data_IF_198793620913
#
_entry.id   IF_198793620913
#
_cell.length_a   1.000
_cell.length_b   1.000
_cell.length_c   1.000
_cell.angle_alpha   90.00
_cell.angle_beta   90.00
_cell.angle_gamma   90.00
#
_symmetry.space_group_name_H-M   'P 1'
#
loop_
_entity.id
_entity.type
_entity.pdbx_description
1 polymer ?
#
# COMPACT_ATOMS: atom_id res chain seq x y z
N UNK A 1 -21.48 -7.13 -5.71
CA UNK A 1 -21.07 -7.81 -4.71
C UNK A 1 -19.89 -8.54 -4.21
N UNK A 2 -18.88 -8.04 -4.26
CA UNK A 2 -17.51 -8.06 -4.12
C UNK A 2 -16.88 -9.49 -4.27
N UNK A 3 -17.61 -9.95 -5.43
CA UNK A 3 -17.13 -11.45 -5.70
C UNK A 3 -16.23 -11.43 -6.99
N UNK A 4 -15.56 -10.08 -7.42
CA UNK A 4 -15.83 -9.99 -9.51
C UNK A 4 -14.87 -8.24 -8.97
N UNK A 5 -13.69 -8.51 -9.50
CA UNK A 5 -12.91 -7.35 -9.75
C UNK A 5 -13.95 -6.18 -10.59
N UNK A 6 -14.22 -5.08 -10.08
CA UNK A 6 -14.79 -4.15 -10.84
C UNK A 6 -13.68 -3.13 -11.75
N UNK A 7 -13.33 -3.76 -13.03
CA UNK A 7 -12.12 -2.76 -13.06
C UNK A 7 -12.38 -1.46 -13.62
N UNK A 8 -13.93 -1.09 -14.07
CA UNK A 8 -14.31 0.07 -14.48
C UNK A 8 -13.77 0.88 -13.84
N UNK A 9 -14.46 0.99 -11.72
CA UNK A 9 -13.92 1.70 -11.39
C UNK A 9 -12.79 2.43 -10.86
N UNK A 10 -11.61 1.67 -11.42
CA UNK A 10 -10.16 2.24 -11.48
C UNK A 10 -10.11 3.48 -11.69
N UNK A 11 -10.65 3.68 -12.90
CA UNK A 11 -10.55 5.29 -13.88
C UNK A 11 -10.97 6.21 -13.23
N UNK A 12 -12.33 6.60 -12.59
CA UNK A 12 -12.76 7.46 -11.71
C UNK A 12 -12.19 7.09 -10.24
N UNK A 13 -11.35 6.59 -9.42
CA UNK A 13 -10.85 6.24 -8.76
C UNK A 13 -9.07 7.07 -8.56
N UNK A 14 -9.14 7.01 -9.57
CA UNK A 14 -7.68 7.57 -9.63
C UNK A 14 -7.52 8.61 -10.11
N UNK A 15 -8.85 9.19 -10.86
CA UNK A 15 -9.06 10.53 -11.25
C UNK A 15 -9.40 11.39 -9.72
N UNK A 16 -10.10 10.83 -8.73
CA UNK A 16 -10.14 11.09 -7.56
C UNK A 16 -8.84 11.47 -6.94
N UNK A 17 -8.03 11.12 -6.97
CA UNK A 17 -7.02 10.91 -6.16
C UNK A 17 -5.78 12.10 -7.00
N UNK A 18 -5.90 11.73 -8.46
CA UNK A 18 -5.04 13.00 -8.86
C UNK A 18 -5.42 14.22 -8.50
N UNK A 19 -6.84 14.31 -8.53
CA UNK A 19 -7.67 15.73 -8.45
C UNK A 19 -7.15 15.96 -6.43
N UNK A 20 -6.50 15.05 -5.84
CA UNK A 20 -6.31 15.26 -4.37
C UNK A 20 -5.02 15.57 -4.29
N UNK A 21 -4.11 15.30 -5.20
CA UNK A 21 -2.76 16.23 -5.50
C UNK A 21 -1.84 14.85 -4.84
N UNK A 22 -1.92 14.01 -4.94
CA UNK A 22 -1.25 12.60 -4.99
C UNK A 22 -0.58 12.59 -6.16
N UNK A 23 1.02 11.77 -5.68
CA UNK A 23 2.11 12.04 -6.33
C UNK A 23 2.12 10.08 -7.98
N UNK A 24 1.05 9.84 -7.22
CA UNK A 24 1.31 8.12 -7.79
C UNK A 24 0.23 7.41 -7.30
N UNK A 25 0.05 6.19 -7.36
CA UNK A 25 -0.80 5.10 -6.80
C UNK A 25 0.11 3.76 -6.68
N UNK A 26 -0.16 3.33 -5.52
CA UNK A 26 0.28 2.01 -5.08
C UNK A 26 -0.61 0.88 -4.65
N UNK A 27 -0.90 0.04 -6.01
CA UNK A 27 -2.35 -0.73 -6.83
C UNK A 27 -1.58 -2.14 -5.64
N UNK A 28 -3.32 -3.00 -5.52
CA UNK A 28 -3.11 -4.32 -5.01
C UNK A 28 -2.30 -4.52 -3.89
N UNK A 29 -2.01 -3.39 -2.83
CA UNK A 29 -1.67 -3.44 -1.65
C UNK A 29 -2.58 -3.82 -0.91
N UNK A 30 -2.79 -3.65 0.36
CA UNK A 30 -3.60 -4.44 1.70
C UNK A 30 -4.88 -3.56 1.62
N UNK A 31 -4.97 -2.10 1.39
CA UNK A 31 -6.13 -1.64 1.37
C UNK A 31 -6.68 -1.55 -0.12
N UNK A 32 -6.25 -2.29 -1.22
CA UNK A 32 -6.74 -2.46 -2.95
C UNK A 32 -7.15 -4.23 -2.63
N UNK A 33 -7.22 -4.89 -1.32
CA UNK A 33 -7.48 -6.03 -1.07
C UNK A 33 -6.46 -6.95 -1.85
N UNK A 34 -5.73 -6.58 -2.43
CA UNK A 34 -4.49 -7.38 -3.17
C UNK A 34 -4.79 -9.34 -3.24
N UNK A 35 -4.89 -9.15 -1.55
CA UNK A 35 -4.07 -10.64 -1.10
C UNK A 35 -5.59 -11.59 -1.04
N UNK A 36 -6.86 -11.18 -1.46
CA UNK A 36 -7.84 -11.83 -1.84
C UNK A 36 -8.76 -11.50 -3.45
N UNK A 37 -7.25 -10.83 -4.06
CA UNK A 37 -8.23 -11.30 -5.64
C UNK A 37 -6.86 -12.10 -5.88
N UNK A 38 -7.68 -13.12 -7.05
CA UNK A 38 -7.05 -13.72 -7.96
C UNK A 38 -5.40 -13.51 -8.35
N UNK A 39 -4.82 -13.86 -8.90
CA UNK A 39 -3.62 -13.66 -10.11
C UNK A 39 -4.28 -13.14 -11.39
N UNK A 40 -5.18 -13.60 -12.14
CA UNK A 40 -5.65 -12.93 -12.71
C UNK A 40 -6.49 -11.28 -12.76
N UNK A 41 -6.83 -11.75 -11.27
CA UNK A 41 -7.41 -10.30 -11.12
C UNK A 41 -6.24 -9.41 -10.68
N UNK A 42 -5.28 -9.80 -10.26
CA UNK A 42 -4.34 -8.74 -9.70
C UNK A 42 -3.70 -8.04 -10.93
N UNK A 43 -3.34 -9.47 -12.08
CA UNK A 43 -2.82 -8.52 -13.59
C UNK A 43 -3.39 -7.85 -13.95
N UNK A 44 -5.07 -7.39 -13.78
CA UNK A 44 -5.94 -7.50 -14.74
C UNK A 44 -6.00 -5.59 -14.00
N UNK A 45 -6.23 -6.09 -12.55
CA UNK A 45 -6.38 -4.69 -12.11
C UNK A 45 -5.15 -3.77 -11.82
N UNK A 46 -3.71 -4.27 -12.38
CA UNK A 46 -2.46 -3.36 -12.38
C UNK A 46 -2.31 -2.77 -13.35
N UNK A 47 -2.75 -3.61 -15.04
CA UNK A 47 -2.95 -3.37 -16.39
C UNK A 47 -3.60 -2.24 -16.05
N UNK A 48 -5.21 -2.30 -15.51
CA UNK A 48 -6.23 -1.14 -15.72
C UNK A 48 -5.89 0.44 -14.59
N UNK A 49 -5.02 0.76 -13.89
CA UNK A 49 -4.53 1.32 -12.96
C UNK A 49 -3.15 1.70 -13.76
N UNK A 50 -2.19 0.73 -14.62
CA UNK A 50 -1.12 1.89 -15.70
C UNK A 50 -2.16 2.44 -16.84
N UNK A 51 -2.99 2.05 -17.32
CA UNK A 51 -4.07 2.66 -18.26
C UNK A 51 -4.74 4.06 -17.63
N UNK A 52 -4.72 4.57 -16.45
CA UNK A 52 -5.92 5.51 -15.80
C UNK A 52 -4.70 6.51 -15.08
N UNK A 53 -3.68 6.04 -15.01
CA UNK A 53 -2.25 6.70 -13.93
C UNK A 53 -1.74 7.52 -14.66
N UNK A 54 -2.03 8.86 -14.39
CA UNK A 54 -0.64 9.60 -14.93
C UNK A 54 0.39 10.05 -14.18
N UNK A 55 0.01 9.64 -13.20
CA UNK A 55 1.52 9.44 -12.38
C UNK A 55 2.32 8.48 -12.16
N UNK A 56 2.92 8.08 -11.14
CA UNK A 56 3.58 7.07 -10.70
C UNK A 56 2.57 5.54 -10.12
N UNK A 57 2.99 4.37 -10.55
CA UNK A 57 2.38 3.49 -10.69
C UNK A 57 3.39 2.52 -9.49
N UNK A 58 3.31 1.65 -8.54
CA UNK A 58 3.88 1.19 -7.90
C UNK A 58 2.88 -0.22 -7.65
N UNK A 59 3.37 -1.03 -8.06
CA UNK A 59 2.62 -2.33 -7.97
C UNK A 59 2.93 -3.27 -6.82
N UNK A 60 2.21 -3.39 -6.16
CA UNK A 60 2.39 -4.35 -4.97
C UNK A 60 2.03 -6.30 -5.51
N UNK A 61 3.11 -7.11 -5.19
CA UNK A 61 2.96 -8.51 -5.71
C UNK A 61 3.75 -8.89 -4.71
N UNK A 62 3.96 -8.96 -3.68
CA UNK A 62 3.43 -10.10 -2.58
C UNK A 62 2.96 -11.04 -2.94
N UNK A 63 2.53 -12.11 -2.68
CA UNK A 63 1.94 -13.37 -2.60
C UNK A 63 2.53 -14.46 -1.89
N UNK A 64 1.70 -15.73 -1.76
CA UNK A 64 2.24 -16.83 -0.52
C UNK A 64 3.10 -17.68 -1.19
N UNK A 65 3.90 -17.97 -2.39
CA UNK A 65 4.86 -18.40 -2.88
C UNK A 65 5.70 -17.25 -4.07
N UNK A 66 7.11 -18.15 -3.52
CA UNK A 66 8.09 -16.96 -4.56
C UNK A 66 7.93 -17.14 -5.85
N UNK A 67 7.27 -18.20 -6.42
CA UNK A 67 6.71 -18.30 -7.87
C UNK A 67 5.91 -17.36 -8.34
N UNK A 68 4.92 -17.59 -7.51
CA UNK A 68 3.90 -16.18 -7.83
C UNK A 68 4.14 -15.09 -7.77
N UNK A 69 5.12 -14.50 -6.70
CA UNK A 69 5.43 -13.17 -6.08
C UNK A 69 6.80 -12.99 -7.42
N UNK A 70 7.18 -13.39 -7.88
CA UNK A 70 8.44 -13.42 -8.82
C UNK A 70 7.50 -12.91 -10.32
N UNK A 71 6.00 -14.05 -11.07
CA UNK A 71 5.12 -13.76 -12.17
C UNK A 71 4.35 -12.68 -11.78
N UNK A 72 4.18 -12.12 -10.59
CA UNK A 72 3.31 -10.56 -10.74
C UNK A 72 4.15 -9.27 -10.79
N UNK A 73 6.09 -9.81 -9.92
CA UNK A 73 7.13 -8.39 -10.40
C UNK A 73 7.12 -8.39 -11.85
N UNK A 74 7.44 -9.46 -12.56
CA UNK A 74 7.78 -9.43 -13.62
C UNK A 74 6.49 -8.95 -15.17
N UNK A 75 5.13 -9.20 -14.54
CA UNK A 75 4.01 -8.77 -14.91
C UNK A 75 4.18 -7.24 -14.84
N UNK A 76 4.33 -6.76 -13.58
CA UNK A 76 4.37 -5.48 -13.16
C UNK A 76 5.51 -4.29 -14.17
N UNK A 77 6.37 -5.30 -14.62
CA UNK A 77 7.31 -4.85 -15.44
C UNK A 77 6.81 -4.49 -16.55
N UNK A 78 6.22 -5.46 -17.27
CA UNK A 78 5.71 -5.85 -18.31
C UNK A 78 4.17 -4.70 -19.03
N UNK A 79 4.03 -4.24 -18.02
CA UNK A 79 3.04 -2.94 -18.24
C UNK A 79 3.88 -2.42 -18.05
N UNK A 80 4.72 -1.67 -17.79
CA UNK A 80 5.64 -0.26 -17.66
C UNK A 80 4.81 0.29 -16.87
N UNK A 81 5.05 -1.02 -15.42
CA UNK A 81 4.65 0.19 -14.27
C UNK A 81 6.80 0.82 -13.42
N UNK A 82 6.11 1.64 -12.50
CA UNK A 82 6.85 2.42 -12.03
C UNK A 82 7.92 1.68 -11.13
N UNK A 83 7.49 0.76 -10.90
CA UNK A 83 8.21 -0.22 -9.32
C UNK A 83 7.41 -1.31 -9.22
N UNK A 84 7.77 -2.29 -8.33
CA UNK A 84 7.61 -3.48 -8.26
C UNK A 84 7.52 -3.24 -5.90
N UNK A 85 6.41 -3.47 -5.65
CA UNK A 85 6.48 -3.70 -3.84
C UNK A 85 6.37 -5.48 -3.53
N UNK A 86 6.95 -5.46 -2.39
CA UNK A 86 6.75 -7.06 -1.86
C UNK A 86 6.62 -6.71 -0.68
N UNK A 87 5.72 -7.80 -0.08
CA UNK A 87 5.31 -7.58 1.81
C UNK A 87 6.34 -9.28 1.98
N UNK A 88 6.90 -9.19 2.90
CA UNK A 88 7.16 -11.17 3.60
C UNK A 88 5.48 -11.70 3.23
N UNK A 89 6.06 -12.84 2.89
CA UNK A 89 4.88 -13.94 2.75
C UNK A 89 4.29 -13.97 4.07
N UNK A 90 2.90 -13.84 4.22
CA UNK A 90 2.17 -14.35 5.55
C UNK A 90 2.35 -15.24 6.23
N UNK A 91 1.42 -15.82 7.02
CA UNK A 91 1.65 -17.74 7.72
C UNK A 91 2.30 -18.03 8.08
N UNK A 92 3.40 -18.35 7.30
CA UNK A 92 4.35 -19.01 7.86
C UNK A 92 5.36 -18.29 8.00
N UNK A 93 6.16 -18.09 9.43
CA UNK A 93 7.07 -17.02 9.59
C UNK A 93 8.59 -17.41 9.30
N UNK A 94 8.78 -17.05 8.11
CA UNK A 94 10.57 -17.27 8.01
C UNK A 94 11.62 -16.80 8.51
N UNK A 95 12.86 -17.45 8.20
CA UNK A 95 14.03 -17.07 8.31
C UNK A 95 14.68 -16.22 7.58
N UNK A 96 15.99 -15.23 7.75
CA UNK A 96 16.72 -14.42 6.95
C UNK A 96 17.34 -14.96 5.77
N UNK A 97 17.59 -15.93 5.24
CA UNK A 97 17.74 -16.52 4.06
C UNK A 97 16.99 -16.83 3.35
N UNK A 98 15.89 -17.26 3.76
CA UNK A 98 14.77 -17.68 2.98
C UNK A 98 14.18 -16.27 2.42
N UNK A 99 13.92 -15.46 3.76
CA UNK A 99 13.52 -14.13 3.23
C UNK A 99 14.15 -13.56 1.89
N UNK A 100 15.86 -13.56 2.23
CA UNK A 100 16.55 -12.92 1.54
C UNK A 100 16.50 -13.79 0.25
N UNK A 101 16.20 -15.20 0.28
CA UNK A 101 16.06 -15.76 -1.43
C UNK A 101 14.69 -15.20 -2.17
N UNK A 102 13.53 -15.51 -1.22
CA UNK A 102 12.37 -14.49 -1.57
C UNK A 102 12.18 -13.13 -2.49
N UNK A 103 13.24 -12.43 -1.40
CA UNK A 103 13.48 -11.03 -2.35
C UNK A 103 13.90 -10.92 -3.16
N UNK A 104 15.18 -11.04 -3.24
CA UNK A 104 16.10 -11.59 -4.41
C UNK A 104 15.74 -12.17 -5.37
N UNK A 105 14.92 -13.39 -5.87
CA UNK A 105 13.56 -13.80 -6.78
C UNK A 105 12.78 -12.60 -7.39
N UNK A 106 12.23 -12.26 -6.16
CA UNK A 106 11.23 -10.94 -7.03
C UNK A 106 11.97 -9.70 -7.59
N UNK A 107 13.14 -9.40 -7.33
CA UNK A 107 13.31 -8.38 -7.26
C UNK A 107 14.23 -8.53 -8.99
N UNK A 108 14.80 -9.23 -9.27
CA UNK A 108 15.18 -10.04 -10.43
C UNK A 108 14.12 -10.08 -11.34
N UNK A 109 13.19 -10.87 -11.21
CA UNK A 109 12.11 -10.97 -12.17
C UNK A 109 11.10 -10.03 -13.00
N UNK A 110 11.59 -8.30 -12.35
CA UNK A 110 11.11 -7.32 -12.77
C UNK A 110 12.26 -6.61 -12.84
N UNK A 111 13.63 -6.79 -13.25
CA UNK A 111 14.80 -5.75 -12.88
C UNK A 111 14.89 -5.77 -14.46
N UNK A 112 15.43 -4.12 -14.75
CA UNK A 112 15.50 -3.11 -13.92
C UNK A 112 14.57 -2.16 -13.37
N UNK A 113 13.19 -2.85 -13.31
CA UNK A 113 12.08 -1.62 -12.59
C UNK A 113 12.74 -1.88 -11.29
N UNK A 114 11.95 -0.12 -10.74
CA UNK A 114 12.79 0.05 -9.22
C UNK A 114 11.69 -1.59 -8.41
N UNK A 115 12.07 -1.42 -7.35
CA UNK A 115 11.90 -2.37 -6.18
C UNK A 115 11.75 -2.08 -5.20
N UNK A 116 10.90 -2.09 -3.79
CA UNK A 116 10.72 -1.60 -3.07
C UNK A 116 10.05 -3.05 -1.75
N UNK A 117 11.02 -2.70 -0.88
CA UNK A 117 10.78 -4.45 -0.03
C UNK A 117 9.47 -3.47 1.16
N UNK A 118 8.61 -4.31 1.39
CA UNK A 118 7.27 -3.88 2.34
C UNK A 118 7.62 -4.42 4.07
N UNK A 119 7.68 -3.49 4.83
CA UNK A 119 7.59 -4.00 6.35
C UNK A 119 6.32 -3.57 6.87
N UNK A 120 5.40 -5.15 7.07
CA UNK A 120 3.87 -5.16 7.49
C UNK A 120 3.81 -5.94 8.76
N UNK A 121 4.43 -6.00 9.38
CA UNK A 121 4.44 -6.97 10.96
C UNK A 121 3.02 -7.45 10.87
N UNK A 122 2.30 -6.38 11.27
CA UNK A 122 0.66 -6.92 11.57
C UNK A 122 -0.12 -7.48 10.45
N UNK A 123 0.74 -7.60 9.10
CA UNK A 123 -0.11 -8.37 8.00
C UNK A 123 0.98 -9.03 7.88
N UNK A 124 2.29 -9.73 8.07
CA UNK A 124 2.92 -10.79 7.54
C UNK A 124 2.95 -11.54 8.63
N UNK A 125 2.75 -11.18 9.76
CA UNK A 125 2.36 -12.22 11.15
C UNK A 125 4.00 -11.96 12.09
N UNK A 126 5.39 -11.34 11.26
CA UNK A 126 6.10 -11.65 11.24
C UNK A 126 7.21 -10.09 11.10
N UNK A 127 8.46 -9.61 11.77
CA UNK A 127 8.99 -8.78 11.12
C UNK A 127 9.85 -9.18 10.03
N UNK A 128 10.50 -7.88 9.14
CA UNK A 128 11.22 -7.90 8.05
C UNK A 128 12.80 -7.34 8.85
N UNK A 129 13.38 -7.89 9.23
CA UNK A 129 14.73 -7.53 10.28
C UNK A 129 15.29 -6.48 9.09
N UNK A 130 15.45 -5.68 9.43
CA UNK A 130 16.69 -4.60 8.25
C UNK A 130 18.31 -4.95 7.84
N UNK A 131 18.75 -6.07 8.82
CA UNK A 131 19.94 -6.97 7.80
C UNK A 131 19.23 -7.84 6.57
N UNK A 132 17.91 -8.38 6.83
CA UNK A 132 17.62 -8.59 5.44
C UNK A 132 17.48 -7.98 4.45
N UNK A 133 16.82 -6.52 4.45
CA UNK A 133 16.76 -5.83 3.80
C UNK A 133 18.20 -4.95 3.08
N UNK A 134 19.45 -4.96 3.62
CA UNK A 134 20.90 -4.98 3.28
C UNK A 134 20.90 -6.11 2.55
N UNK A 135 21.16 -7.50 2.59
CA UNK A 135 21.38 -8.57 1.89
C UNK A 135 20.40 -8.61 0.55
N UNK A 136 19.50 -7.95 0.54
CA UNK A 136 18.82 -7.63 -0.73
C UNK A 136 19.21 -7.06 -1.41
N UNK A 137 19.43 -5.95 -0.98
CA UNK A 137 20.60 -4.88 -1.55
C UNK A 137 21.33 -4.56 -2.04
N UNK A 138 22.02 -5.87 -1.41
CA UNK A 138 23.47 -6.17 -1.84
C UNK A 138 23.43 -7.28 -2.66
N UNK A 139 22.15 -7.95 -3.42
CA UNK A 139 22.08 -9.19 -4.23
C UNK A 139 21.53 -8.70 -5.28
N UNK A 140 21.33 -7.76 -5.50
CA UNK A 140 20.13 -7.00 -6.55
C UNK A 140 20.64 -5.26 -6.62
N UNK A 141 20.42 -5.16 -7.78
CA UNK A 141 20.51 -3.80 -8.53
C UNK A 141 19.25 -2.79 -8.41
N UNK A 142 18.19 -3.41 -8.31
CA UNK A 142 17.05 -2.77 -8.41
C UNK A 142 16.18 -1.92 -7.20
N UNK A 143 16.15 -2.23 -5.85
CA UNK A 143 16.21 -2.08 -4.76
C UNK A 143 16.30 -0.20 -4.67
N UNK A 144 15.10 0.35 -4.58
CA UNK A 144 15.04 1.25 -4.29
C UNK A 144 14.55 2.09 -3.85
N UNK A 145 13.62 1.31 -2.66
CA UNK A 145 13.02 1.97 -1.18
C UNK A 145 12.58 1.35 -0.63
N UNK A 146 11.85 1.38 0.35
CA UNK A 146 11.19 0.80 1.55
C UNK A 146 9.35 1.32 1.38
N UNK A 147 8.43 0.44 1.54
CA UNK A 147 7.16 1.28 2.43
C UNK A 147 7.13 0.58 3.67
N UNK A 148 6.98 1.16 5.10
CA UNK A 148 7.10 0.63 6.21
C UNK A 148 5.46 0.88 6.83
N UNK A 149 4.70 -0.12 7.59
CA UNK A 149 3.26 0.25 7.91
C UNK A 149 3.27 -0.40 9.65
N UNK A 150 5.17 0.05 10.11
CA UNK A 150 4.92 -0.08 11.91
C UNK A 150 4.60 0.80 12.39
N UNK A 151 4.28 0.47 13.57
CA UNK A 151 3.68 0.57 15.04
C UNK A 151 4.19 0.37 15.93
N UNK A 152 4.22 0.75 16.89
CA UNK A 152 4.74 2.49 17.52
C UNK A 152 5.91 2.91 16.74
N UNK A 153 6.19 4.32 16.91
CA UNK A 153 7.63 4.91 15.75
C UNK A 153 8.46 4.23 16.21
N UNK A 154 8.90 3.68 17.24
CA UNK A 154 10.07 3.15 17.59
C UNK A 154 10.44 1.68 16.94
N UNK A 155 9.67 1.24 16.35
CA UNK A 155 9.64 -0.02 15.43
C UNK A 155 10.11 0.43 13.94
N UNK A 156 9.96 1.91 13.29
CA UNK A 156 9.76 3.05 12.28
C UNK A 156 11.31 3.01 12.31
N UNK A 157 12.10 4.01 12.99
CA UNK A 157 13.25 4.47 13.02
C UNK A 157 14.43 3.51 12.98
N UNK A 158 14.44 2.14 12.61
CA UNK A 158 15.35 1.23 12.18
C UNK A 158 15.42 1.49 10.71
N UNK A 159 14.37 1.48 10.00
CA UNK A 159 13.91 1.19 8.36
C UNK A 159 14.81 2.70 8.35
N UNK A 160 14.22 3.55 8.77
CA UNK A 160 14.71 4.72 8.09
C UNK A 160 15.91 5.27 8.15
N UNK A 161 17.15 4.36 9.26
CA UNK A 161 18.50 4.54 9.55
C UNK A 161 19.15 3.47 8.70
N UNK A 162 18.21 2.75 7.23
CA UNK A 162 19.44 2.23 6.33
C UNK A 162 19.55 3.36 5.08
N UNK A 163 19.22 4.60 4.66
CA UNK A 163 19.00 5.61 4.11
C UNK A 163 18.78 5.06 2.46
N UNK A 164 17.49 4.22 2.45
CA UNK A 164 16.65 3.71 1.30
C UNK A 164 15.61 5.02 1.23
N UNK A 165 14.84 4.86 0.08
CA UNK A 165 13.29 5.71 0.16
C UNK A 165 12.21 5.45 0.79
N UNK A 166 12.38 6.00 2.08
CA UNK A 166 11.31 5.21 3.03
C UNK A 166 10.21 5.84 3.05
N UNK A 167 8.94 4.96 2.67
CA UNK A 167 7.51 5.58 2.55
C UNK A 167 6.63 5.07 3.32
N UNK A 168 5.90 6.06 4.33
CA UNK A 168 5.24 5.66 5.88
C UNK A 168 3.65 5.43 5.58
N UNK A 169 3.12 4.28 5.84
CA UNK A 169 2.01 3.84 6.07
C UNK A 169 0.92 3.36 7.06
N UNK A 170 1.62 4.59 8.15
CA UNK A 170 0.99 4.91 9.45
C UNK A 170 0.89 6.37 9.20
N UNK A 171 -0.15 6.84 9.12
CA UNK A 171 -0.41 8.18 8.66
C UNK A 171 -0.05 9.22 10.05
N UNK A 172 -0.37 8.85 11.39
CA UNK A 172 -0.11 9.23 12.38
C UNK A 172 1.27 9.92 13.23
N UNK A 173 2.16 9.13 12.32
CA UNK A 173 3.58 8.76 12.41
C UNK A 173 4.07 10.14 11.32
N UNK A 174 3.46 10.39 10.38
CA UNK A 174 3.46 11.00 9.36
C UNK A 174 5.22 12.51 9.79
N UNK A 175 4.63 13.36 11.19
CA UNK A 175 5.65 14.34 11.05
C UNK A 175 6.84 14.46 11.77
N UNK A 176 6.49 13.33 12.41
CA UNK A 176 8.15 12.88 12.85
C UNK A 176 8.88 11.60 12.10
N UNK A 177 8.09 10.63 11.09
CA UNK A 177 8.85 10.72 10.43
C UNK A 177 9.46 11.28 9.42
N UNK A 178 8.97 12.57 8.61
CA UNK A 178 9.21 13.23 7.80
C UNK A 178 10.49 13.83 8.03
N UNK A 179 10.30 14.90 9.64
CA UNK A 179 11.61 15.15 10.47
C UNK A 179 12.65 14.06 10.33
N UNK A 180 12.73 13.06 10.74
CA UNK A 180 13.76 12.12 10.38
C UNK A 180 14.34 11.15 9.38
N UNK A 181 13.87 12.05 7.96
CA UNK A 181 13.94 12.04 6.62
C UNK A 181 13.25 10.57 5.81
N UNK A 182 11.81 10.73 6.22
CA UNK A 182 10.97 9.64 5.42
C UNK A 182 11.43 10.57 3.76
N UNK A 183 10.96 9.88 3.24
CA UNK A 183 10.36 10.41 1.53
C UNK A 183 9.82 10.63 1.30
N UNK A 184 8.14 10.35 2.05
CA UNK A 184 7.07 10.40 1.61
C UNK A 184 5.92 9.56 2.08
N UNK A 185 4.65 9.23 1.78
CA UNK A 185 4.01 8.41 2.46
C UNK A 185 3.28 7.68 1.14
N UNK A 186 2.92 6.47 1.83
CA UNK A 186 2.10 5.29 0.44
C UNK A 186 0.57 4.42 2.21
N UNK A 187 -0.50 5.58 1.59
CA UNK A 187 -1.52 5.65 2.98
C UNK A 187 -2.50 5.14 2.17
N UNK A 188 -2.75 4.36 3.59
CA UNK A 188 -4.52 3.93 2.70
C UNK A 188 -5.16 5.09 2.84
N UNK A 189 -5.33 5.58 3.83
CA UNK A 189 -6.04 6.98 4.16
C UNK A 189 -6.90 8.00 2.97
N UNK A 190 -5.85 7.81 2.25
CA UNK A 190 -5.39 8.78 0.82
C UNK A 190 -6.45 8.28 -0.06
N UNK A 191 -6.69 7.06 -0.26
CA UNK A 191 -7.85 6.24 -1.05
C UNK A 191 -9.11 7.36 -0.90
N UNK A 192 -9.68 7.60 0.15
CA UNK A 192 -10.67 8.51 0.37
C UNK A 192 -10.67 9.92 0.90
N UNK A 193 -9.64 10.31 1.71
CA UNK A 193 -9.15 11.76 2.21
C UNK A 193 -7.56 12.07 1.45
N UNK A 194 -7.40 12.57 0.29
CA UNK A 194 -6.03 12.28 -0.49
C UNK A 194 -5.56 13.96 -0.23
N UNK A 195 -6.82 15.16 -0.13
CA UNK A 195 -6.00 16.24 0.02
C UNK A 195 -5.73 16.27 1.53
N UNK A 196 -6.49 15.51 2.35
CA UNK A 196 -5.88 15.62 4.24
C UNK A 196 -4.54 15.18 4.14
N UNK A 197 -3.88 13.83 3.38
CA UNK A 197 -2.81 13.07 3.52
C UNK A 197 -1.83 14.29 3.19
N UNK A 198 -2.34 15.09 1.61
CA UNK A 198 -0.82 15.90 0.96
C UNK A 198 -1.02 17.07 2.13
N UNK A 199 -1.66 17.54 3.28
CA UNK A 199 -2.07 18.69 3.82
C UNK A 199 -0.54 17.92 4.53
N UNK A 200 -0.22 17.16 5.37
CA UNK A 200 0.75 16.77 6.33
C UNK A 200 1.57 16.70 5.48
N UNK A 201 1.89 16.10 4.50
CA UNK A 201 3.47 16.17 3.68
C UNK A 201 3.67 17.26 3.26
N UNK A 202 2.66 18.29 2.98
CA UNK A 202 3.28 19.96 2.64
C UNK A 202 3.48 20.54 4.02
N UNK A 203 2.81 19.80 4.92
CA UNK A 203 2.76 21.07 6.61
C UNK A 203 2.81 19.82 7.37
N UNK A 204 3.29 19.36 8.07
CA UNK A 204 3.83 18.27 9.13
C UNK A 204 3.31 18.65 10.65
N UNK A 205 2.22 19.54 10.40
CA UNK A 205 1.90 19.84 12.27
C UNK A 205 1.14 18.67 12.71
N UNK A 206 1.21 19.15 13.85
CA UNK A 206 -0.01 17.94 14.76
C UNK A 206 -0.83 18.05 14.83
N UNK A 207 -1.19 19.49 14.42
CA UNK A 207 -2.88 19.38 13.91
C UNK A 207 -3.13 18.82 13.24
N UNK A 208 -2.32 18.68 11.93
CA UNK A 208 -3.05 18.00 10.21
C UNK A 208 -2.66 16.36 10.54
N UNK A 209 -1.80 16.26 11.27
CA UNK A 209 -1.98 14.85 12.01
C UNK A 209 -3.10 13.95 13.12
N UNK A 210 -3.20 14.82 13.90
CA UNK A 210 -4.84 14.94 14.52
C UNK A 210 -5.79 14.63 13.61
N UNK A 211 -6.02 15.37 12.53
CA UNK A 211 -6.88 14.89 11.60
C UNK A 211 -7.26 13.54 10.96
N UNK A 212 -5.84 13.18 10.61
CA UNK A 212 -5.51 11.68 10.18
C UNK A 212 -6.07 10.53 11.05
N UNK A 213 -5.44 10.46 12.47
CA UNK A 213 -6.00 9.97 13.50
C UNK A 213 -7.55 9.66 13.34
N UNK A 214 -8.15 11.00 13.67
CA UNK A 214 -9.57 11.33 13.89
C UNK A 214 -10.07 10.20 12.36
N UNK A 215 -9.71 10.56 11.26
CA UNK A 215 -10.11 9.60 10.49
C UNK A 215 -9.94 7.91 10.68
N UNK A 216 -8.84 7.81 10.88
CA UNK A 216 -8.49 6.67 10.93
C UNK A 216 -9.64 5.70 12.56
N UNK A 217 -9.71 6.24 13.38
CA UNK A 217 -10.67 5.91 14.20
C UNK A 217 -11.76 5.91 13.89
N UNK A 218 -12.73 6.54 13.43
CA UNK A 218 -14.01 6.96 12.39
C UNK A 218 -14.53 5.93 11.68
N UNK A 219 -13.36 5.30 10.58
CA UNK A 219 -13.83 4.08 10.34
C UNK A 219 -13.71 2.87 10.43
N UNK A 220 -12.31 2.67 11.72
CA UNK A 220 -12.68 1.69 12.89
C UNK A 220 -11.53 0.46 12.26
N UNK A 221 -10.66 -0.26 12.88
CA UNK A 221 -9.55 -1.15 12.52
C UNK A 221 -10.24 -2.59 11.80
N UNK A 222 -11.00 -2.79 11.88
CA UNK A 222 -11.81 -4.14 10.83
C UNK A 222 -12.74 -3.47 9.75
N UNK A 223 -13.31 -2.63 10.09
CA UNK A 223 -14.42 -2.09 8.75
C UNK A 223 -13.32 -1.13 7.69
N UNK A 224 -12.11 -0.98 8.09
CA UNK A 224 -11.45 0.31 7.53
C UNK A 224 -10.92 0.44 5.79
N UNK A 225 -11.14 -0.76 5.33
CA UNK A 225 -11.42 -0.95 3.72
C UNK A 225 -13.03 -0.64 3.69
N UNK A 226 -13.88 -1.64 3.75
CA UNK A 226 -15.17 -1.21 3.52
C UNK A 226 -15.91 0.52 3.70
N UNK A 227 -14.91 1.09 5.08
CA UNK A 227 -15.26 2.10 5.40
C UNK A 227 -14.72 3.09 3.92
N UNK A 228 -13.57 3.19 4.10
CA UNK A 228 -13.12 3.75 2.78
C UNK A 228 -13.78 3.76 1.34
N UNK A 229 -14.15 2.67 1.19
CA UNK A 229 -15.16 2.47 0.08
C UNK A 229 -16.66 3.11 -0.13
N UNK A 230 -16.78 2.89 1.24
CA UNK A 230 -18.32 3.49 1.98
C UNK A 230 -18.21 5.20 1.38
N UNK A 231 -17.48 5.59 2.26
CA UNK A 231 -16.64 7.05 1.72
C UNK A 231 -16.46 7.64 0.53
N UNK A 232 -15.80 7.01 -0.29
CA UNK A 232 -15.36 7.05 -1.86
C UNK A 232 -16.50 7.22 -2.22
N UNK A 233 -17.56 6.36 -2.48
CA UNK A 233 -19.21 6.13 -2.73
C UNK A 233 -19.90 7.56 -2.08
N UNK A 234 -19.80 7.59 -1.29
CA UNK A 234 -20.65 8.90 -0.70
C UNK A 234 -20.13 9.89 -1.24
N UNK A 235 -19.10 10.72 -1.89
CA UNK A 235 -17.86 11.68 -2.31
C UNK A 235 -18.33 11.69 -3.76
N UNK A 236 -19.01 11.07 -4.37
CA UNK A 236 -19.64 10.34 -5.61
C UNK A 236 -18.63 9.89 -6.89
N UNK A 237 -17.63 9.36 -6.10
CA UNK A 237 -16.84 8.58 -6.74
C UNK A 237 -17.51 7.12 -7.06
N UNK A 238 -17.86 6.97 -8.35
CA UNK A 238 -18.86 5.66 -8.68
C UNK A 238 -18.08 4.40 -8.36
N UNK A 239 -18.06 4.17 -7.25
CA UNK A 239 -17.50 2.34 -7.20
C UNK A 239 -18.20 2.06 -6.41
N UNK A 240 -18.41 0.51 -5.96
CA UNK A 240 -19.41 -0.29 -5.23
C UNK A 240 -18.70 -0.45 -3.84
N UNK A 241 -19.48 0.30 -2.78
CA UNK A 241 -18.65 -0.56 -1.26
C UNK A 241 -18.92 -1.44 -0.92
N UNK A 242 -18.53 -2.37 -1.49
CA UNK A 242 -18.57 -3.97 -1.47
C UNK A 242 -17.42 -4.42 -1.68
N UNK A 243 -16.95 -5.06 -0.08
CA UNK A 243 -15.17 -5.69 0.05
C UNK A 243 -15.17 -7.21 -0.05
N UNK A 244 -14.37 -7.97 -0.48
CA UNK A 244 -14.29 -9.22 -0.61
C UNK A 244 -14.47 -9.75 0.26
N UNK A 245 -15.27 -10.87 0.44
CA UNK A 245 -15.30 -11.95 2.02
C UNK A 245 -13.87 -12.43 2.06
N UNK A 246 -13.95 -12.88 3.09
CA UNK A 246 -14.18 -12.32 4.37
C UNK A 246 -13.99 -10.74 5.16
N UNK A 247 -14.07 -10.31 4.58
CA UNK A 247 -13.68 -8.47 4.75
C UNK A 247 -15.51 -7.61 5.36
N UNK A 248 -15.30 -7.30 6.65
CA UNK A 248 -16.56 -7.11 6.72
C UNK A 248 -17.23 -5.92 6.11
N UNK A 249 -18.87 -5.54 5.65
CA UNK A 249 -19.41 -4.80 5.32
C UNK A 249 -19.23 -3.80 6.04
N UNK A 250 -19.71 -2.49 5.72
CA UNK A 250 -20.17 -1.21 6.31
C UNK A 250 -21.91 -1.41 6.84
N UNK A 251 -21.80 -1.56 8.24
CA UNK A 251 -23.22 -1.71 8.42
C UNK A 251 -24.07 -0.30 8.63
N UNK A 252 -25.48 -0.10 8.79
CA UNK A 252 -26.05 1.39 8.76
C UNK A 252 -25.66 2.57 9.83
N UNK A 253 -25.24 1.59 11.24
CA UNK A 253 -24.94 2.41 12.50
C UNK A 253 -23.44 3.11 11.99
N UNK A 254 -22.67 2.31 11.43
CA UNK A 254 -21.44 3.34 10.74
C UNK A 254 -21.74 4.00 9.47
N UNK A 255 -22.17 3.63 8.49
CA UNK A 255 -22.80 4.08 7.39
C UNK A 255 -23.11 5.58 7.96
N UNK A 256 -24.07 5.86 9.40
CA UNK A 256 -24.48 7.26 9.67
C UNK A 256 -23.38 7.97 10.10
N UNK A 257 -22.46 7.61 10.52
CA UNK A 257 -21.34 8.13 11.46
C UNK A 257 -20.14 8.37 9.81
N UNK A 258 -19.79 7.71 9.44
CA UNK A 258 -18.72 8.09 7.94
C UNK A 258 -19.90 9.05 7.04
N UNK A 259 -21.18 9.55 7.20
CA UNK A 259 -21.94 10.18 6.20
C UNK A 259 -21.23 11.56 6.81
N UNK A 260 -20.87 12.22 7.74
CA UNK A 260 -20.55 13.22 8.40
C UNK A 260 -18.65 13.93 7.94
N UNK A 261 -17.83 12.55 7.45
CA UNK A 261 -16.65 12.70 7.21
C UNK A 261 -16.77 13.46 6.13
#
# INVERSE_FOLDING_TARGET
NGATLDADAIAPLVAHLEQGGVDGVFCCGTTGEGVLLSYAERTRAAAAYRSACGGSLIVHCGAQTTAETAALAAHAASIGADGAAVIAPPYYPLGSEELVAHFVAAAHACDPLPFYLYAFTARSGYSLPPDVIRAVAERTTNVAGLKVSESPYDSVAPYLALGLRTYIGMEPLLPQALADGAYGSVSGLASAFPADVRRVLDDPTAEHAERLTSLRDALGATTFISGLKWVLRNHGVPIQPDVRAPLPPVRDALAAQLATL
#
